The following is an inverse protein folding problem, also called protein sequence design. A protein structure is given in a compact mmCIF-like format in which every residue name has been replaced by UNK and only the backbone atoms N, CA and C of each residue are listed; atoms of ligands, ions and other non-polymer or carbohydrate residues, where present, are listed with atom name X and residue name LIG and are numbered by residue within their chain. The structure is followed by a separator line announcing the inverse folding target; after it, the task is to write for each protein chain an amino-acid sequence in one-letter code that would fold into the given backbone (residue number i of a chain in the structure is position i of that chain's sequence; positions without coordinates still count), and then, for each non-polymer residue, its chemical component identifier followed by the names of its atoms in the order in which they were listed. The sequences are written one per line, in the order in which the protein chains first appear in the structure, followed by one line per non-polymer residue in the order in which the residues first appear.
data_IF_687603907573
#
_entry.id   IF_687603907573
#
_cell.length_a   1.000
_cell.length_b   1.000
_cell.length_c   1.000
_cell.angle_alpha   90.00
_cell.angle_beta   90.00
_cell.angle_gamma   90.00
#
_symmetry.space_group_name_H-M   'P 1'
#
loop_
_entity.id
_entity.type
_entity.pdbx_description
1 polymer ?
#
# COMPACT_ATOMS: atom_id res chain seq x y z
N UNK A 1 -12.64 4.36 12.91
CA UNK A 1 -12.16 5.42 12.81
C UNK A 1 -11.02 4.95 12.35
N UNK A 2 -9.66 3.92 12.87
CA UNK A 2 -8.43 4.02 12.53
C UNK A 2 -8.09 3.40 11.23
N UNK A 3 -9.10 2.41 10.98
CA UNK A 3 -9.10 1.45 9.46
C UNK A 3 -9.43 2.09 8.38
N UNK A 4 -10.17 2.91 8.42
CA UNK A 4 -10.20 4.37 7.42
C UNK A 4 -8.49 5.42 7.28
N UNK A 5 -8.32 5.82 8.49
CA UNK A 5 -7.18 6.57 8.42
C UNK A 5 -5.71 5.95 8.05
N UNK A 6 -5.82 4.48 8.30
CA UNK A 6 -4.80 3.50 8.06
C UNK A 6 -5.05 3.43 6.08
N UNK A 7 -5.96 3.22 5.98
CA UNK A 7 -5.92 3.07 4.37
C UNK A 7 -6.01 4.51 3.49
N UNK A 8 -6.38 5.67 4.01
CA UNK A 8 -5.74 7.28 3.92
C UNK A 8 -4.04 7.19 3.57
N UNK A 9 -3.65 7.03 4.60
CA UNK A 9 -2.37 6.92 4.94
C UNK A 9 -1.59 5.98 3.95
N UNK A 10 -1.79 4.67 3.87
CA UNK A 10 -0.89 3.65 2.90
C UNK A 10 -1.79 4.38 1.35
N UNK A 11 -2.88 5.07 0.78
CA UNK A 11 -3.08 5.75 -0.33
C UNK A 11 -2.27 6.84 -0.41
N UNK A 12 -2.07 7.68 0.21
CA UNK A 12 -1.31 8.95 0.22
C UNK A 12 0.48 8.51 0.13
N UNK A 13 0.58 7.31 1.27
CA UNK A 13 2.20 6.82 0.91
C UNK A 13 2.28 6.35 -0.21
N UNK A 14 1.89 5.36 -1.26
CA UNK A 14 1.50 4.94 -2.23
C UNK A 14 1.56 6.25 -3.43
N UNK A 15 0.92 7.10 -3.29
CA UNK A 15 0.71 8.44 -4.27
C UNK A 15 2.24 8.62 -4.69
N UNK A 16 2.77 9.01 -3.03
CA UNK A 16 4.36 9.50 -2.48
C UNK A 16 5.20 9.14 -3.49
N UNK A 17 5.26 7.74 -3.38
CA UNK A 17 6.24 6.43 -3.92
C UNK A 17 6.24 6.50 -5.12
N UNK A 18 4.72 6.79 -5.91
CA UNK A 18 4.55 6.46 -7.41
C UNK A 18 5.54 7.49 -7.87
N UNK A 19 5.13 8.61 -7.21
CA UNK A 19 5.62 10.05 -7.46
C UNK A 19 6.86 10.09 -7.76
N UNK A 20 8.01 9.55 -6.49
CA UNK A 20 9.05 9.09 -6.65
C UNK A 20 9.93 8.41 -6.76
N UNK A 21 9.14 7.52 -7.61
CA UNK A 21 9.49 7.00 -9.08
C UNK A 21 9.53 7.14 -9.86
N UNK A 22 8.67 8.39 -10.56
CA UNK A 22 8.38 8.79 -11.59
C UNK A 22 9.39 9.85 -11.76
N UNK A 23 10.05 10.69 -10.79
CA UNK A 23 10.83 11.58 -10.38
C UNK A 23 12.45 10.84 -10.67
N UNK A 24 12.66 9.93 -10.14
CA UNK A 24 14.14 9.30 -10.15
C UNK A 24 13.72 8.79 -11.93
N UNK A 25 12.75 8.16 -12.11
CA UNK A 25 12.95 7.61 -13.41
C UNK A 25 14.23 8.36 -14.50
N UNK A 26 14.21 9.23 -14.66
CA UNK A 26 15.34 10.28 -15.18
C UNK A 26 16.62 9.81 -14.95
N UNK A 27 17.18 9.23 -13.51
CA UNK A 27 18.37 8.60 -13.39
C UNK A 27 18.45 7.31 -12.91
N UNK A 28 18.14 6.37 -13.62
CA UNK A 28 17.81 4.96 -13.07
C UNK A 28 18.95 4.40 -13.30
N UNK A 29 19.94 4.76 -12.91
CA UNK A 29 21.12 3.76 -12.41
C UNK A 29 21.95 4.14 -10.92
N UNK A 30 21.02 5.00 -10.21
CA UNK A 30 21.33 5.71 -8.67
C UNK A 30 20.37 4.51 -7.92
N UNK A 31 21.17 3.72 -6.51
CA UNK A 31 21.00 2.81 -5.48
C UNK A 31 19.41 3.74 -4.98
N UNK A 32 19.16 5.25 -5.05
CA UNK A 32 18.13 5.64 -4.93
C UNK A 32 16.86 4.75 -5.56
N UNK A 33 16.93 4.60 -7.00
CA UNK A 33 15.76 4.06 -7.54
C UNK A 33 15.55 2.82 -6.96
N UNK A 34 16.44 1.69 -7.08
CA UNK A 34 16.10 0.48 -6.78
C UNK A 34 15.57 0.19 -4.92
N UNK A 35 16.16 1.65 -3.99
CA UNK A 35 15.18 1.44 -2.81
C UNK A 35 13.90 2.14 -2.76
N UNK A 36 14.14 2.81 -4.02
CA UNK A 36 12.37 3.40 -3.72
C UNK A 36 11.24 2.61 -4.44
N UNK A 37 11.63 1.19 -5.19
CA UNK A 37 10.61 0.29 -5.92
C UNK A 37 10.89 -0.47 -4.93
N UNK A 38 11.70 -0.66 -3.88
CA UNK A 38 11.61 -2.01 -3.38
C UNK A 38 10.69 -1.45 -2.13
N UNK A 39 10.57 -0.31 -1.34
CA UNK A 39 9.81 0.58 -0.73
C UNK A 39 8.06 0.24 -1.38
N UNK A 40 8.14 0.82 -2.50
CA UNK A 40 6.60 0.64 -3.26
C UNK A 40 6.24 -0.85 -3.26
N UNK A 41 7.17 -1.90 -3.30
CA UNK A 41 6.49 -3.26 -3.21
C UNK A 41 6.41 -3.32 -1.83
N UNK A 42 7.00 -3.06 -0.83
CA UNK A 42 6.75 -3.13 0.28
C UNK A 42 5.42 -2.69 1.03
N UNK A 43 5.21 -1.63 0.31
CA UNK A 43 3.69 -0.73 0.66
C UNK A 43 2.93 -1.58 -0.10
N UNK A 44 2.68 -1.83 -1.29
CA UNK A 44 1.78 -2.39 -1.89
C UNK A 44 1.61 -4.03 -1.25
N UNK A 45 2.38 -4.55 -0.42
CA UNK A 45 2.25 -6.06 -0.18
C UNK A 45 1.19 -5.92 1.36
N UNK A 46 1.45 -4.50 1.89
CA UNK A 46 1.20 -4.08 3.21
C UNK A 46 -0.66 -3.87 3.10
N UNK A 47 -0.55 -2.94 1.66
CA UNK A 47 -1.63 -2.68 1.33
C UNK A 47 -2.64 -3.63 1.00
N UNK A 48 -2.46 -4.67 0.62
CA UNK A 48 -2.78 -5.87 -0.36
C UNK A 48 -3.13 -6.90 0.84
N UNK A 49 -2.39 -6.88 1.95
CA UNK A 49 -2.87 -7.49 2.89
C UNK A 49 -3.48 -7.09 4.04
N UNK A 50 -3.75 -6.20 3.73
CA UNK A 50 -4.53 -4.91 5.05
C UNK A 50 -6.26 -5.14 4.51
N UNK A 51 -6.08 -5.37 2.55
CA UNK A 51 -7.41 -5.23 2.04
C UNK A 51 -8.04 -6.83 2.10
N UNK A 52 -6.97 -7.29 2.33
CA UNK A 52 -7.56 -9.00 2.15
C UNK A 52 -8.26 -9.16 3.68
N UNK A 53 -7.40 -8.75 4.52
CA UNK A 53 -7.89 -8.91 6.29
C UNK A 53 -9.28 -8.17 6.33
N UNK A 54 -9.63 -7.08 5.80
CA UNK A 54 -10.63 -6.25 6.01
C UNK A 54 -11.90 -7.24 5.46
N UNK A 55 -11.46 -7.74 4.02
CA UNK A 55 -12.57 -8.44 3.30
C UNK A 55 -12.97 -9.66 3.88
N UNK A 56 -11.75 -10.26 4.50
CA UNK A 56 -12.56 -11.53 5.86
C UNK A 56 -12.56 -11.23 6.61
N UNK A 57 -12.61 -10.18 7.26
CA UNK A 57 -13.14 -9.72 8.47
C UNK A 57 -14.32 -9.36 7.99
N UNK A 58 -14.89 -8.60 7.24
CA UNK A 58 -16.29 -8.21 6.84
C UNK A 58 -17.16 -9.76 6.55
N UNK A 59 -16.46 -10.73 6.03
CA UNK A 59 -17.14 -12.24 5.62
C UNK A 59 -17.50 -13.13 6.27
N UNK A 60 -16.56 -12.95 7.35
CA UNK A 60 -16.81 -13.61 9.01
C UNK A 60 -17.62 -13.07 9.53
N UNK A 61 -18.49 -11.64 9.89
CA UNK A 61 -19.31 -10.89 10.08
C UNK A 61 -20.88 -11.26 9.73
N UNK A 62 -20.73 -11.34 8.49
CA UNK A 62 -22.03 -11.89 7.07
C UNK A 62 -22.58 -13.31 7.62
N UNK A 63 -21.47 -14.65 7.99
CA UNK A 63 -21.39 -16.06 8.10
C UNK A 63 -22.01 -15.86 9.70
N UNK A 64 -21.94 -14.82 10.76
CA UNK A 64 -22.48 -14.74 12.10
C UNK A 64 -24.12 -14.56 12.44
N UNK A 65 -24.43 -13.67 11.33
CA UNK A 65 -25.62 -13.75 10.95
C UNK A 65 -27.28 -14.30 10.36
N UNK A 66 -26.67 -15.37 10.19
CA UNK A 66 -27.57 -16.46 9.09
C UNK A 66 -27.50 -17.48 10.17
#
# INVERSE_FOLDING_TARGET
MVERALMTILVWGLIIETLSVIYLSSTPWKFEFAYSIFLLAVTSIALVLIIRRLITSRSRRGLKVA
#
